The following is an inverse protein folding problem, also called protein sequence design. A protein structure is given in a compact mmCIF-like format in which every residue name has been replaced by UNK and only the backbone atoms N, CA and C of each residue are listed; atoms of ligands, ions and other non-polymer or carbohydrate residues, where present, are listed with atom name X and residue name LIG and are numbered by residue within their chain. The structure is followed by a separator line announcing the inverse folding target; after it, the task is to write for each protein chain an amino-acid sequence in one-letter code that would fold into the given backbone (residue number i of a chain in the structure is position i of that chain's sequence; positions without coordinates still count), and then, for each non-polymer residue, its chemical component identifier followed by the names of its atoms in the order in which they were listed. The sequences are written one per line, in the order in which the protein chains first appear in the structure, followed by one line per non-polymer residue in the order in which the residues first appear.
data_IF_755559525924
#
_entry.id   IF_755559525924
#
_cell.length_a   1.000
_cell.length_b   1.000
_cell.length_c   1.000
_cell.angle_alpha   90.00
_cell.angle_beta   90.00
_cell.angle_gamma   90.00
#
_symmetry.space_group_name_H-M   'P 1'
#
loop_
_entity.id
_entity.type
_entity.pdbx_description
1 polymer ?
#
# COMPACT_ATOMS: atom_id res chain seq x y z
N UNK A 1 23.16 -1.44 -5.59
CA UNK A 1 21.63 -1.10 -5.09
C UNK A 1 21.95 -0.72 -3.56
N UNK A 2 21.23 0.53 -3.09
CA UNK A 2 21.22 1.07 -1.95
C UNK A 2 20.38 0.12 -0.92
N UNK A 3 19.03 -0.31 -1.42
CA UNK A 3 18.58 -1.23 -0.38
C UNK A 3 18.37 -2.03 0.53
N UNK A 4 19.98 -2.37 0.92
CA UNK A 4 20.65 -3.11 1.79
C UNK A 4 21.29 -2.16 2.73
N UNK A 5 20.85 -1.30 4.00
CA UNK A 5 21.07 -1.11 5.02
C UNK A 5 21.35 -1.94 6.30
N UNK A 6 21.61 -3.27 6.08
CA UNK A 6 21.97 -4.34 7.07
C UNK A 6 20.87 -4.85 7.48
N UNK A 7 19.29 -4.48 7.07
CA UNK A 7 18.60 -5.29 7.23
C UNK A 7 17.38 -5.42 6.41
N UNK A 8 16.31 -5.87 6.60
CA UNK A 8 15.27 -6.08 5.22
C UNK A 8 14.61 -4.74 5.93
N UNK A 9 13.93 -3.87 5.06
CA UNK A 9 12.59 -3.16 5.13
C UNK A 9 11.66 -3.23 4.68
N UNK A 10 10.30 -3.21 4.82
CA UNK A 10 9.23 -3.12 4.47
C UNK A 10 8.45 -2.03 4.47
N UNK A 11 7.86 -1.84 3.23
CA UNK A 11 6.79 -1.06 2.83
C UNK A 11 5.48 -1.14 3.28
N UNK A 12 4.32 -0.83 3.81
CA UNK A 12 2.76 -1.18 3.65
C UNK A 12 2.67 0.61 2.87
N UNK A 13 1.50 -0.15 2.29
CA UNK A 13 0.66 1.25 1.55
C UNK A 13 -0.52 0.85 1.31
N UNK A 14 -1.64 1.78 0.72
CA UNK A 14 -2.78 1.88 0.42
C UNK A 14 -3.39 2.86 -0.44
N UNK A 15 -3.63 2.67 -1.78
CA UNK A 15 -3.78 3.69 -2.84
C UNK A 15 -5.46 3.85 -2.94
N UNK A 16 -5.28 5.28 -2.87
CA UNK A 16 -7.00 5.37 -3.39
C UNK A 16 -7.00 6.16 -4.77
N UNK A 17 -8.13 6.43 -5.41
CA UNK A 17 -8.17 7.12 -6.76
C UNK A 17 -7.38 8.87 -6.54
N UNK A 18 -7.54 8.69 -5.26
CA UNK A 18 -6.39 10.57 -5.38
C UNK A 18 -5.02 10.22 -4.49
N UNK A 19 -4.71 9.01 -4.46
CA UNK A 19 -3.39 8.93 -3.91
C UNK A 19 -2.66 8.18 -3.15
N UNK A 20 -1.80 7.83 -2.53
CA UNK A 20 -1.48 7.33 -1.89
C UNK A 20 -2.25 7.44 -0.21
N UNK A 21 -2.77 6.94 0.09
CA UNK A 21 -3.67 7.01 2.00
C UNK A 21 -3.32 6.73 2.68
N UNK A 22 -2.23 6.34 2.72
CA UNK A 22 -1.70 5.31 3.97
C UNK A 22 -0.28 4.49 3.49
N UNK A 23 0.84 4.95 4.45
CA UNK A 23 1.97 4.47 4.25
C UNK A 23 2.63 3.96 5.55
N UNK A 24 3.47 2.90 5.87
CA UNK A 24 4.56 2.66 6.77
C UNK A 24 5.73 1.89 6.51
N UNK A 25 7.34 2.50 6.74
CA UNK A 25 7.89 1.90 6.73
C UNK A 25 8.48 1.43 7.87
N UNK A 26 8.71 -0.04 7.61
CA UNK A 26 8.70 -0.75 8.99
C UNK A 26 10.29 -1.99 8.43
N UNK A 27 11.26 -1.77 9.86
CA UNK A 27 12.33 -3.07 10.12
C UNK A 27 11.81 -4.12 9.84
N UNK A 28 12.76 -5.41 9.17
CA UNK A 28 12.66 -6.71 8.86
C UNK A 28 11.03 -6.91 7.87
N UNK A 29 10.67 -8.15 8.37
CA UNK A 29 9.89 -8.50 7.64
C UNK A 29 8.32 -8.16 8.00
N UNK A 30 7.25 -8.21 7.09
CA UNK A 30 5.75 -7.99 8.01
C UNK A 30 5.56 -9.41 8.60
N UNK A 31 4.54 -9.19 9.32
CA UNK A 31 4.18 -10.41 9.74
C UNK A 31 2.47 -10.43 10.11
N UNK A 32 2.12 -11.31 10.28
CA UNK A 32 0.27 -11.03 10.64
C UNK A 32 -0.56 -9.87 11.89
N UNK A 33 1.06 -10.28 12.76
CA UNK A 33 -0.04 -9.21 13.50
C UNK A 33 0.53 -7.41 13.68
N UNK A 34 2.07 -7.39 12.92
CA UNK A 34 2.06 -6.07 11.97
C UNK A 34 1.26 -5.65 11.33
N UNK A 35 0.70 -6.64 10.24
CA UNK A 35 -0.20 -5.67 9.51
C UNK A 35 -1.53 -5.72 9.75
N UNK A 36 -1.74 -6.60 10.90
CA UNK A 36 -3.03 -6.12 11.95
C UNK A 36 -3.17 -4.45 12.59
N UNK A 37 -1.94 -4.62 13.02
CA UNK A 37 -1.96 -3.47 13.52
C UNK A 37 -1.51 -1.71 12.49
N UNK A 38 -0.83 -2.22 11.78
CA UNK A 38 -0.75 -0.89 10.51
C UNK A 38 -2.62 -0.93 10.10
N UNK A 39 -3.32 -1.93 9.60
CA UNK A 39 -4.91 -1.74 9.28
C UNK A 39 -5.87 -1.18 10.21
N UNK A 40 -5.48 -1.68 11.60
CA UNK A 40 -5.81 -0.76 12.68
C UNK A 40 -6.01 0.87 12.98
N UNK A 41 -4.56 1.05 13.17
CA UNK A 41 -4.09 2.39 13.11
C UNK A 41 -4.01 3.36 11.74
N UNK A 42 -3.49 2.89 11.04
CA UNK A 42 -2.68 3.50 9.98
C UNK A 42 -3.93 4.12 8.61
N UNK A 43 -4.57 2.47 8.35
CA UNK A 43 -5.28 2.81 7.25
C UNK A 43 -6.93 2.70 7.82
N UNK A 44 -7.24 2.46 8.95
CA UNK A 44 -8.75 2.51 9.15
C UNK A 44 -8.87 3.96 9.47
N UNK A 45 -8.57 5.02 9.94
CA UNK A 45 -8.59 6.00 9.86
C UNK A 45 -8.64 6.64 8.62
N UNK A 46 -8.46 6.12 7.81
CA UNK A 46 -8.54 6.93 6.20
C UNK A 46 -9.75 6.25 5.64
N UNK A 47 -10.27 5.78 5.93
CA UNK A 47 -11.53 5.00 5.81
C UNK A 47 -12.70 5.53 6.03
N UNK A 48 -13.50 5.43 5.19
CA UNK A 48 -14.51 5.73 5.65
C UNK A 48 -16.12 4.55 4.99
N UNK A 49 -17.04 4.98 6.38
CA UNK A 49 -18.13 3.91 6.18
C UNK A 49 -18.86 3.10 4.52
N UNK A 50 -18.45 2.13 4.24
CA UNK A 50 -19.16 2.00 2.57
C UNK A 50 -17.68 1.90 1.90
N UNK A 51 -16.55 2.46 1.98
CA UNK A 51 -15.85 1.72 1.18
C UNK A 51 -15.33 0.58 0.82
N UNK A 52 -14.29 0.12 -0.29
CA UNK A 52 -14.57 -1.10 -0.38
C UNK A 52 -12.73 -1.16 -0.41
N UNK A 53 -12.34 -1.83 0.01
CA UNK A 53 -10.88 -2.34 0.51
C UNK A 53 -10.63 -3.57 -0.40
N UNK A 54 -9.72 -3.43 -1.37
CA UNK A 54 -8.98 -4.45 -2.12
C UNK A 54 -7.86 -4.49 -2.02
N UNK A 55 -7.17 -6.45 -1.90
CA UNK A 55 -6.18 -6.55 -1.75
C UNK A 55 -5.97 -7.72 -2.29
N UNK A 56 -4.55 -7.83 -2.34
CA UNK A 56 -4.19 -9.54 -3.17
C UNK A 56 -4.75 -10.69 -2.47
N UNK A 57 -4.41 -12.15 -3.12
CA UNK A 57 -4.62 -13.32 -2.39
C UNK A 57 -3.79 -13.84 -1.57
N UNK A 58 -2.27 -13.17 -1.86
CA UNK A 58 -1.68 -13.76 -0.61
C UNK A 58 -1.69 -12.81 0.55
N UNK A 59 -2.18 -12.37 0.63
CA UNK A 59 -2.34 -11.68 2.13
C UNK A 59 -3.50 -12.25 2.75
N UNK A 60 -4.30 -12.96 2.36
CA UNK A 60 -5.04 -13.42 2.68
C UNK A 60 -5.04 -14.05 4.24
N UNK A 61 -4.25 -14.86 4.27
CA UNK A 61 -4.41 -15.39 5.82
C UNK A 61 -3.55 -14.48 6.77
N UNK A 62 -2.89 -13.44 6.76
CA UNK A 62 -2.66 -12.39 7.28
C UNK A 62 -3.30 -11.57 7.70
N UNK A 63 -4.88 -11.34 7.15
CA UNK A 63 -6.13 -10.50 7.38
C UNK A 63 -7.28 -11.03 7.93
N UNK A 64 -6.75 -12.65 8.37
CA UNK A 64 -8.20 -13.09 8.26
C UNK A 64 -8.43 -12.86 10.05
N UNK A 65 -8.08 -12.26 11.31
CA UNK A 65 -8.16 -11.34 11.94
C UNK A 65 -8.69 -10.10 11.43
N UNK A 66 -8.27 -9.37 10.56
CA UNK A 66 -8.54 -7.96 10.33
C UNK A 66 -9.84 -7.93 9.74
N UNK A 67 -10.24 -8.62 8.57
CA UNK A 67 -11.09 -8.43 8.07
C UNK A 67 -12.44 -7.99 8.91
N UNK A 68 -12.60 -8.98 10.14
CA UNK A 68 -13.75 -8.74 10.41
C UNK A 68 -13.78 -7.25 11.46
N UNK A 69 -13.03 -6.88 11.46
CA UNK A 69 -12.59 -5.13 12.43
C UNK A 69 -12.89 -4.52 11.36
N UNK A 70 -12.41 -4.50 10.31
CA UNK A 70 -13.02 -3.57 8.94
C UNK A 70 -14.61 -3.55 8.26
N UNK A 71 -15.09 -4.85 8.64
CA UNK A 71 -16.69 -5.31 7.94
C UNK A 71 -17.80 -4.77 9.46
N UNK A 72 -16.95 -4.69 10.28
CA UNK A 72 -17.81 -3.95 11.55
C UNK A 72 -17.76 -2.55 11.64
N UNK A 73 -16.73 -2.13 11.28
CA UNK A 73 -16.72 -0.43 11.07
C UNK A 73 -17.54 -0.30 9.55
N UNK A 74 -18.07 -1.20 8.54
CA UNK A 74 -18.71 -0.71 7.89
C UNK A 74 -17.81 -0.51 6.33
N UNK A 75 -16.90 -1.22 6.78
CA UNK A 75 -16.13 -1.40 4.85
C UNK A 75 -16.13 -3.13 4.35
N UNK A 76 -16.19 -3.01 2.96
CA UNK A 76 -16.58 -4.38 2.09
C UNK A 76 -14.78 -4.74 1.98
N UNK A 77 -15.11 -5.76 1.65
CA UNK A 77 -13.57 -6.28 1.98
C UNK A 77 -13.80 -7.25 -0.06
N UNK A 78 -12.27 -7.31 -0.54
CA UNK A 78 -12.86 -7.62 -1.93
C UNK A 78 -11.12 -8.00 -1.99
N UNK A 79 -10.80 -9.69 -2.39
CA UNK A 79 -9.54 -10.37 -2.38
C UNK A 79 -9.47 -10.42 -4.09
N UNK A 80 -8.66 -9.83 -5.03
CA UNK A 80 -8.19 -10.09 -6.10
C UNK A 80 -8.02 -11.51 -6.43
N UNK A 81 -7.91 -12.37 -7.23
CA UNK A 81 -8.25 -13.45 -7.93
C UNK A 81 -6.49 -13.73 -8.04
N UNK A 82 -5.56 -14.97 -7.68
CA UNK A 82 -4.50 -15.45 -7.77
C UNK A 82 -3.99 -14.79 -8.92
N UNK A 83 -2.49 -14.73 -9.06
CA UNK A 83 -1.87 -14.41 -10.20
C UNK A 83 -2.45 -13.79 -11.29
N UNK A 84 -2.72 -12.30 -10.43
CA UNK A 84 -3.79 -11.00 -11.22
C UNK A 84 -3.10 -9.70 -10.89
N UNK A 85 -2.08 -9.82 -11.57
CA UNK A 85 -1.74 -7.93 -10.88
C UNK A 85 -2.33 -7.32 -11.83
N UNK A 86 -2.75 -7.54 -13.03
CA UNK A 86 -3.03 -6.42 -13.53
C UNK A 86 -4.12 -5.54 -13.34
N UNK A 87 -4.96 -6.51 -12.55
CA UNK A 87 -6.33 -6.03 -11.76
C UNK A 87 -5.79 -5.37 -10.25
N UNK A 88 -4.79 -4.49 -9.98
CA UNK A 88 -4.20 -4.32 -9.02
C UNK A 88 -3.23 -2.88 -8.85
N UNK A 89 -3.75 -1.87 -9.13
CA UNK A 89 -3.60 -0.38 -9.26
C UNK A 89 -2.31 -0.04 -8.65
N UNK A 90 -2.23 -1.08 -7.16
CA UNK A 90 -0.60 -0.39 -6.68
C UNK A 90 0.25 -1.16 -7.37
N UNK A 91 0.70 -1.91 -8.30
CA UNK A 91 1.73 -2.10 -8.77
C UNK A 91 2.34 -1.21 -9.59
N UNK A 92 1.32 -0.53 -10.47
CA UNK A 92 2.24 0.88 -11.05
C UNK A 92 2.41 1.85 -10.28
N UNK A 93 1.77 1.87 -8.78
CA UNK A 93 2.36 2.61 -7.63
C UNK A 93 3.80 2.65 -7.41
N UNK A 94 3.91 0.98 -6.92
CA UNK A 94 4.79 0.81 -6.35
C UNK A 94 6.21 0.69 -7.42
N UNK A 95 5.86 0.50 -8.36
CA UNK A 95 7.01 0.39 -9.38
C UNK A 95 7.68 2.07 -9.55
N UNK A 96 6.32 3.22 -9.74
CA UNK A 96 6.67 4.81 -9.52
C UNK A 96 7.37 4.72 -8.39
N UNK A 97 6.86 4.37 -7.29
CA UNK A 97 7.70 4.68 -5.89
C UNK A 97 9.35 3.82 -6.04
N UNK A 98 9.29 2.81 -6.43
CA UNK A 98 10.49 2.13 -6.79
C UNK A 98 11.69 2.64 -7.43
N UNK A 99 11.13 3.59 -8.74
CA UNK A 99 11.88 4.08 -9.64
C UNK A 99 12.23 5.37 -8.32
N UNK A 100 11.62 5.98 -7.78
CA UNK A 100 12.11 7.01 -7.32
C UNK A 100 12.82 7.05 -6.40
N UNK A 101 12.97 6.17 -5.79
CA UNK A 101 14.00 5.49 -4.77
C UNK A 101 15.30 5.21 -5.26
N UNK A 102 14.98 4.51 -6.04
CA UNK A 102 16.52 4.21 -6.88
C UNK A 102 17.48 5.30 -7.21
N UNK A 103 16.71 6.44 -7.28
CA UNK A 103 16.95 7.99 -8.45
C UNK A 103 17.50 8.35 -7.05
N UNK A 104 16.91 8.93 -6.12
CA UNK A 104 17.47 9.33 -4.30
C UNK A 104 18.42 8.37 -4.16
N UNK A 105 19.30 7.00 -4.31
CA UNK A 105 20.28 6.80 -3.50
C UNK A 105 20.36 6.37 -2.89
N UNK A 106 19.40 6.71 -1.62
CA UNK A 106 19.44 7.20 -0.02
C UNK A 106 20.14 5.90 0.15
N UNK A 107 21.58 6.32 1.39
CA UNK A 107 21.98 5.22 2.20
C UNK A 107 21.97 4.79 3.28
N UNK A 108 21.30 5.81 3.96
CA UNK A 108 20.78 5.67 5.57
C UNK A 108 19.33 5.63 5.69
N UNK A 109 18.56 5.06 7.10
CA UNK A 109 17.34 4.57 7.10
C UNK A 109 16.86 6.08 7.44
N UNK A 110 17.00 7.19 7.76
CA UNK A 110 16.82 8.41 7.67
C UNK A 110 16.81 8.98 6.36
N UNK A 111 17.38 9.25 5.41
CA UNK A 111 17.64 9.60 4.19
C UNK A 111 16.57 8.86 3.30
N UNK A 112 16.26 7.23 3.86
CA UNK A 112 15.37 6.38 2.78
C UNK A 112 13.94 6.65 3.20
N UNK A 113 13.83 7.73 4.62
CA UNK A 113 12.65 7.79 4.96
C UNK A 113 11.67 9.02 4.30
N UNK A 114 13.24 9.59 4.60
CA UNK A 114 12.44 11.57 3.49
C UNK A 114 12.65 10.68 1.98
N UNK A 115 13.56 9.78 1.67
CA UNK A 115 13.15 9.53 0.35
C UNK A 115 11.75 9.25 -0.31
N UNK A 116 11.53 8.27 0.82
CA UNK A 116 9.72 7.58 0.97
C UNK A 116 8.78 8.39 0.33
N UNK A 117 8.73 9.67 1.57
CA UNK A 117 8.02 10.51 1.90
C UNK A 117 7.92 11.52 0.53
N UNK A 118 8.82 11.88 -0.25
CA UNK A 118 9.00 12.72 -1.12
C UNK A 118 8.32 11.92 -2.70
N UNK A 119 8.80 10.20 -2.59
CA UNK A 119 8.22 9.58 -3.60
C UNK A 119 6.70 9.12 -3.28
N UNK A 120 6.18 9.29 -2.06
CA UNK A 120 4.83 9.39 -2.49
C UNK A 120 4.12 10.43 -1.89
N UNK A 121 4.46 11.50 -2.02
CA UNK A 121 4.24 12.52 -2.41
C UNK A 121 4.31 12.86 -3.66
N UNK A 122 4.48 12.13 -4.98
CA UNK A 122 4.56 12.37 -6.37
C UNK A 122 4.01 11.67 -7.04
N UNK A 123 3.01 10.82 -5.99
CA UNK A 123 1.89 9.83 -6.70
C UNK A 123 0.85 10.57 -6.76
N UNK A 124 0.18 11.39 -7.59
CA UNK A 124 -0.67 12.25 -7.79
C UNK A 124 -1.89 11.41 -8.19
N UNK A 125 -2.84 12.26 -8.09
CA UNK A 125 -4.29 12.18 -8.05
C UNK A 125 -4.33 11.48 -9.14
N UNK A 126 -4.27 12.64 -10.50
CA UNK A 126 -3.83 12.00 -11.84
C UNK A 126 -3.45 10.31 -12.09
N UNK A 127 -2.35 10.04 -11.45
CA UNK A 127 -1.38 9.11 -11.60
C UNK A 127 -2.42 8.15 -11.02
N UNK A 128 -3.15 8.36 -10.29
CA UNK A 128 -3.89 7.17 -9.46
C UNK A 128 -5.24 6.89 -9.98
N UNK A 129 -5.86 7.85 -10.44
CA UNK A 129 -6.96 7.72 -11.38
C UNK A 129 -6.72 6.80 -12.82
N UNK A 130 -5.63 7.18 -13.18
CA UNK A 130 -5.50 6.73 -14.48
C UNK A 130 -4.71 4.69 -14.02
N UNK A 131 -3.96 4.78 -12.84
CA UNK A 131 -4.02 3.29 -12.86
C UNK A 131 -5.07 2.36 -12.28
N UNK A 132 -6.16 3.23 -11.29
CA UNK A 132 -7.71 2.18 -11.46
C UNK A 132 -8.21 2.08 -12.65
N UNK A 133 -8.28 2.97 -13.36
CA UNK A 133 -8.94 3.11 -15.12
C UNK A 133 -8.36 2.12 -15.51
N UNK A 134 -7.07 1.94 -15.99
CA UNK A 134 -6.21 0.97 -16.47
C UNK A 134 -6.40 -0.57 -15.85
N UNK A 135 -6.91 -1.17 -14.82
CA UNK A 135 -6.92 -2.15 -14.53
C UNK A 135 -8.47 -2.28 -13.97
N UNK A 136 -9.65 -1.71 -14.50
CA UNK A 136 -10.99 -2.04 -15.19
C UNK A 136 -11.57 -1.54 -13.94
N UNK A 137 -11.48 -0.65 -12.90
CA UNK A 137 -12.11 0.08 -11.67
C UNK A 137 -12.91 1.20 -12.49
N UNK A 138 -13.96 1.39 -11.84
CA UNK A 138 -15.06 2.61 -12.03
C UNK A 138 -14.90 3.63 -11.36
N UNK A 139 -14.63 4.32 -11.79
CA UNK A 139 -14.18 6.18 -10.91
C UNK A 139 -15.19 6.95 -11.70
N UNK A 140 -16.14 7.43 -10.04
CA UNK A 140 -17.05 8.13 -10.37
C UNK A 140 -16.53 9.49 -9.73
#
# INVERSE_FOLDING_TARGET
MPQNYGQNLTVLGALHHRGIRAALLLPGATDGEVFRTFVERVLRPELKRGDTVVWDNLAAHKVAGVAEVLQTAGMSLYYLPPYSPDYNPMEPAWSKIKTLLRAAGARTRAHLQRALEGALAQVSAQDSRAWFKHCGYPLH
#
